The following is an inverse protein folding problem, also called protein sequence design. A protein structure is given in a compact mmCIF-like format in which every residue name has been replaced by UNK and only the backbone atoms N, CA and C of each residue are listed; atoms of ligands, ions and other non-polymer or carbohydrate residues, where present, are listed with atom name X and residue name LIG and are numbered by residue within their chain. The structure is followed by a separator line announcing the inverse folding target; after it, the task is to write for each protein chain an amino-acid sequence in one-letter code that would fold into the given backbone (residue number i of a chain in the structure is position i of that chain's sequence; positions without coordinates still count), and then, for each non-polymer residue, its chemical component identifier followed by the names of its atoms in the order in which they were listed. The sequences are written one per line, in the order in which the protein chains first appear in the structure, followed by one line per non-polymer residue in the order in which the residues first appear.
data_IF_589014514565
#
_entry.id   IF_589014514565
#
_cell.length_a   1.000
_cell.length_b   1.000
_cell.length_c   1.000
_cell.angle_alpha   90.00
_cell.angle_beta   90.00
_cell.angle_gamma   90.00
#
_symmetry.space_group_name_H-M   'P 1'
#
loop_
_entity.id
_entity.type
_entity.pdbx_description
1 polymer ?
#
# COMPACT_ATOMS: atom_id res chain seq x y z
N UNK A 1 16.81 -12.48 -13.88
CA UNK A 1 17.18 -12.72 -15.49
C UNK A 1 17.34 -11.25 -15.88
N UNK A 2 16.78 -10.19 -15.36
CA UNK A 2 16.90 -8.80 -15.35
C UNK A 2 18.26 -8.07 -15.97
N UNK A 3 18.98 -8.47 -14.45
CA UNK A 3 20.47 -7.47 -13.98
C UNK A 3 21.64 -7.87 -15.38
N UNK A 4 21.41 -8.87 -16.04
CA UNK A 4 22.84 -9.20 -16.77
C UNK A 4 23.09 -8.74 -18.06
N UNK A 5 22.41 -7.49 -18.47
CA UNK A 5 22.23 -7.30 -19.83
C UNK A 5 22.93 -5.53 -19.97
N UNK A 6 22.68 -5.28 -18.98
CA UNK A 6 23.38 -3.91 -18.26
C UNK A 6 24.80 -3.78 -18.39
N UNK A 7 26.10 -5.17 -18.30
CA UNK A 7 27.06 -4.68 -17.86
C UNK A 7 28.00 -4.89 -19.53
N UNK A 8 26.61 -4.76 -20.90
CA UNK A 8 27.69 -5.28 -21.92
C UNK A 8 27.90 -3.73 -22.72
N UNK A 9 27.93 -2.46 -22.24
CA UNK A 9 27.89 -1.05 -23.37
C UNK A 9 29.08 -0.03 -22.64
N UNK A 10 30.41 -0.42 -21.99
CA UNK A 10 31.38 0.73 -22.07
C UNK A 10 32.18 0.15 -22.94
N UNK A 11 32.37 0.33 -23.92
CA UNK A 11 33.59 1.30 -25.09
C UNK A 11 33.58 1.73 -26.16
N UNK A 12 34.36 2.44 -25.91
CA UNK A 12 34.57 2.88 -28.19
C UNK A 12 33.87 4.14 -28.18
N UNK A 13 34.12 5.44 -28.11
CA UNK A 13 33.77 6.68 -28.68
C UNK A 13 33.75 6.52 -30.26
N UNK A 14 32.53 7.00 -31.02
CA UNK A 14 32.39 7.99 -31.85
C UNK A 14 31.46 8.74 -31.76
N UNK A 15 31.73 10.09 -31.82
CA UNK A 15 30.54 11.08 -32.00
C UNK A 15 29.99 11.07 -33.23
N UNK A 16 28.52 10.44 -33.14
CA UNK A 16 27.39 10.50 -34.38
C UNK A 16 25.99 11.25 -33.48
N UNK A 17 25.92 11.96 -34.04
CA UNK A 17 24.63 12.55 -34.03
C UNK A 17 23.26 11.52 -33.82
N UNK A 18 22.58 10.70 -33.15
CA UNK A 18 20.85 10.14 -33.24
C UNK A 18 20.74 9.95 -31.49
N UNK A 19 19.99 10.38 -30.64
CA UNK A 19 18.99 9.35 -30.11
C UNK A 19 18.82 8.21 -30.46
N UNK A 20 19.64 7.33 -30.00
CA UNK A 20 19.88 6.06 -30.75
C UNK A 20 18.21 5.31 -30.04
N UNK A 21 17.71 4.55 -31.10
CA UNK A 21 16.07 3.83 -30.47
C UNK A 21 16.15 3.11 -29.58
N UNK A 22 17.30 2.40 -28.84
CA UNK A 22 17.73 1.75 -27.73
C UNK A 22 17.55 2.38 -26.69
N UNK A 23 18.25 3.76 -26.41
CA UNK A 23 18.54 4.60 -25.16
C UNK A 23 16.45 4.80 -25.05
N UNK A 24 15.51 5.37 -25.96
CA UNK A 24 14.11 5.28 -25.98
C UNK A 24 13.14 4.10 -25.34
N UNK A 25 13.61 3.45 -25.83
CA UNK A 25 13.08 1.78 -25.49
C UNK A 25 13.48 1.47 -24.27
N UNK A 26 14.68 1.68 -23.64
CA UNK A 26 14.50 2.01 -21.88
C UNK A 26 14.19 2.97 -21.36
N UNK A 27 13.66 3.95 -22.05
CA UNK A 27 12.98 5.07 -20.92
C UNK A 27 11.58 4.10 -21.10
N UNK A 28 10.90 3.99 -22.24
CA UNK A 28 9.72 3.66 -21.87
C UNK A 28 9.30 2.35 -21.43
N UNK A 29 10.48 1.66 -21.43
CA UNK A 29 10.24 0.03 -20.96
C UNK A 29 10.07 0.59 -19.02
N UNK A 30 11.34 1.57 -18.83
CA UNK A 30 11.36 1.95 -17.35
C UNK A 30 9.57 2.84 -16.81
N UNK A 31 9.50 3.16 -17.77
CA UNK A 31 8.11 4.37 -17.63
C UNK A 31 6.89 3.13 -17.46
N UNK A 32 6.73 2.27 -18.33
CA UNK A 32 5.96 1.01 -17.91
C UNK A 32 6.08 0.05 -17.07
N UNK A 33 7.19 -0.40 -16.50
CA UNK A 33 7.38 -0.78 -15.44
C UNK A 33 7.03 -0.14 -13.87
N UNK A 34 7.36 1.13 -14.19
CA UNK A 34 6.70 2.11 -13.05
C UNK A 34 5.20 2.48 -13.26
N UNK A 35 4.67 2.34 -14.02
CA UNK A 35 3.21 2.90 -14.40
C UNK A 35 3.04 1.05 -13.85
N UNK A 36 2.93 0.08 -14.66
CA UNK A 36 2.52 -0.76 -14.04
C UNK A 36 2.64 -1.32 -12.46
N UNK A 37 3.38 -0.53 -11.80
CA UNK A 37 3.90 -0.71 -10.59
C UNK A 37 2.83 -0.03 -10.22
N UNK A 38 2.69 1.62 -10.38
CA UNK A 38 1.86 2.52 -9.96
C UNK A 38 0.06 1.86 -10.08
N UNK A 39 -0.29 1.51 -10.90
CA UNK A 39 -1.22 0.35 -10.66
C UNK A 39 -1.88 0.26 -9.75
N UNK A 40 -0.95 -1.49 -9.90
CA UNK A 40 -1.05 -2.53 -8.93
C UNK A 40 -0.95 -1.73 -7.38
N UNK A 41 -0.37 -1.06 -7.45
CA UNK A 41 -0.41 0.01 -5.92
C UNK A 41 -1.50 0.71 -5.75
N UNK A 42 -2.13 1.66 -6.46
CA UNK A 42 -3.63 1.83 -6.52
C UNK A 42 -4.85 1.14 -5.92
N UNK A 43 -4.38 -0.14 -6.71
CA UNK A 43 -5.50 -1.23 -6.14
C UNK A 43 -5.25 -2.05 -4.82
N UNK A 44 -4.22 -1.68 -4.22
CA UNK A 44 -4.11 -2.41 -2.98
C UNK A 44 -4.58 -1.19 -1.77
N UNK A 45 -3.93 -0.02 -2.29
CA UNK A 45 -3.99 0.99 -1.13
C UNK A 45 -5.93 1.19 -1.31
N UNK A 46 -6.59 0.79 -1.62
CA UNK A 46 -7.95 0.90 -1.39
C UNK A 46 -8.40 0.42 -0.40
N UNK A 47 -7.77 -0.60 0.61
CA UNK A 47 -8.37 -1.43 1.22
C UNK A 47 -7.77 -1.20 2.94
N UNK A 48 -7.53 -0.33 2.96
CA UNK A 48 -6.85 -0.27 4.60
C UNK A 48 -7.72 1.28 5.25
N UNK A 49 -7.94 1.11 6.08
CA UNK A 49 -8.54 2.50 6.94
C UNK A 49 -7.87 2.50 8.48
N UNK A 50 -6.47 2.47 8.35
CA UNK A 50 -6.09 2.77 9.71
C UNK A 50 -4.79 3.99 9.46
N UNK A 51 -4.80 5.23 10.46
CA UNK A 51 -4.65 6.49 10.15
C UNK A 51 -2.97 6.35 10.13
N UNK A 52 -2.32 5.31 10.85
CA UNK A 52 -0.61 5.24 10.52
C UNK A 52 -0.57 4.31 9.23
N UNK A 53 -0.87 3.44 8.93
CA UNK A 53 -0.77 3.40 7.80
C UNK A 53 -0.64 4.32 6.08
N UNK A 54 -1.94 4.86 6.13
CA UNK A 54 -2.32 5.93 5.57
C UNK A 54 -0.80 6.94 5.62
N UNK A 55 -0.47 7.34 6.87
CA UNK A 55 0.93 8.18 6.36
C UNK A 55 2.06 7.65 5.55
N UNK A 56 2.33 6.41 5.93
CA UNK A 56 3.13 5.56 5.52
C UNK A 56 3.26 5.83 4.13
N UNK A 57 1.80 5.52 4.02
CA UNK A 57 1.63 4.56 2.12
C UNK A 57 1.49 6.55 1.78
N UNK A 58 1.24 7.68 2.15
CA UNK A 58 1.80 9.22 2.12
C UNK A 58 3.03 9.72 1.95
N UNK A 59 3.81 8.77 2.29
CA UNK A 59 5.56 8.66 2.30
C UNK A 59 5.94 8.22 0.76
N UNK A 60 5.22 6.97 0.61
CA UNK A 60 5.60 6.13 -0.43
C UNK A 60 5.04 7.01 -1.38
N UNK A 61 4.08 7.65 -1.70
CA UNK A 61 3.47 8.40 -2.92
C UNK A 61 4.48 10.02 -2.87
N UNK A 62 4.89 10.27 -1.79
CA UNK A 62 5.82 11.44 -2.29
C UNK A 62 7.32 10.81 -2.89
N UNK A 63 7.92 9.77 -2.32
CA UNK A 63 8.85 9.05 -3.23
C UNK A 63 8.85 8.72 -4.30
N UNK A 64 7.26 7.98 -4.86
CA UNK A 64 6.96 8.25 -6.18
C UNK A 64 7.07 9.62 -6.89
N UNK A 65 6.93 10.46 -6.68
CA UNK A 65 6.50 11.68 -7.22
C UNK A 65 8.05 12.41 -7.54
N UNK A 66 9.29 12.42 -6.66
CA UNK A 66 10.74 12.36 -6.92
C UNK A 66 11.51 11.12 -7.39
N UNK A 67 10.69 10.31 -7.97
CA UNK A 67 11.39 9.16 -8.56
C UNK A 67 10.91 9.47 -10.29
N UNK A 68 9.79 10.35 -10.33
CA UNK A 68 9.65 10.28 -11.60
C UNK A 68 9.80 12.04 -11.86
N UNK A 69 10.28 12.51 -10.51
CA UNK A 69 11.46 13.97 -11.08
C UNK A 69 12.91 13.77 -11.55
N UNK A 70 13.13 12.52 -10.78
CA UNK A 70 14.56 12.48 -11.42
C UNK A 70 14.64 11.79 -12.83
N UNK A 71 13.91 10.84 -12.94
CA UNK A 71 13.42 10.18 -14.47
C UNK A 71 12.82 11.49 -15.39
N UNK A 72 12.40 12.72 -15.35
CA UNK A 72 12.14 13.25 -16.10
C UNK A 72 13.76 14.40 -16.06
N UNK A 73 15.01 14.54 -15.17
CA UNK A 73 15.65 14.94 -14.98
C UNK A 73 16.79 14.54 -15.72
N UNK A 74 16.88 13.03 -16.14
CA UNK A 74 17.73 12.08 -17.00
C UNK A 74 17.19 12.32 -18.52
N UNK A 75 15.64 12.39 -18.70
CA UNK A 75 15.29 12.90 -19.85
C UNK A 75 15.70 14.14 -20.21
N UNK A 76 16.05 15.28 -19.91
CA UNK A 76 16.17 16.43 -19.92
C UNK A 76 17.89 16.24 -20.51
N UNK A 77 18.17 15.89 -19.56
CA UNK A 77 20.07 15.83 -19.75
C UNK A 77 20.37 15.33 -21.20
N UNK A 78 19.38 14.37 -21.00
CA UNK A 78 19.76 13.39 -22.49
C UNK A 78 19.31 14.01 -23.45
N UNK A 79 18.14 15.15 -23.31
CA UNK A 79 18.07 16.08 -24.50
C UNK A 79 18.49 16.82 -24.54
N UNK A 80 19.41 17.28 -24.22
CA UNK A 80 20.47 18.72 -24.05
C UNK A 80 21.56 18.48 -25.44
N UNK A 81 21.60 19.53 -26.18
CA UNK A 81 22.23 19.86 -27.36
C UNK A 81 23.82 19.89 -27.38
N UNK A 82 24.02 20.09 -25.84
CA UNK A 82 25.27 19.71 -25.63
C UNK A 82 26.25 18.28 -25.31
N UNK A 83 25.15 17.61 -25.62
CA UNK A 83 24.98 16.66 -25.04
C UNK A 83 25.05 15.68 -23.48
N UNK A 84 24.88 14.57 -23.32
CA UNK A 84 24.32 13.97 -22.03
C UNK A 84 25.89 13.93 -20.67
N UNK A 85 25.73 15.09 -19.78
CA UNK A 85 26.51 15.15 -18.48
C UNK A 85 26.65 13.67 -17.92
N UNK A 86 27.40 12.76 -18.14
CA UNK A 86 27.32 11.50 -18.22
C UNK A 86 27.20 11.68 -16.18
N UNK A 87 28.45 12.21 -15.67
CA UNK A 87 28.33 11.88 -13.96
C UNK A 87 26.69 12.86 -13.55
N UNK A 88 25.95 13.18 -13.82
CA UNK A 88 24.54 14.41 -13.61
C UNK A 88 23.79 12.94 -13.99
N UNK A 89 23.39 12.34 -15.12
CA UNK A 89 22.85 10.87 -15.05
C UNK A 89 23.12 10.03 -14.69
N UNK A 90 24.59 9.37 -14.16
CA UNK A 90 24.99 8.40 -13.48
C UNK A 90 24.30 8.81 -12.09
N UNK A 91 24.24 10.08 -11.30
CA UNK A 91 23.91 10.00 -10.33
C UNK A 91 22.08 10.30 -9.94
N UNK A 92 21.83 10.45 -10.88
CA UNK A 92 20.15 10.50 -10.84
C UNK A 92 19.70 9.18 -11.10
N UNK A 93 20.28 8.48 -11.99
CA UNK A 93 20.17 6.94 -12.13
C UNK A 93 20.51 6.09 -11.05
N UNK A 94 21.53 6.29 -9.67
CA UNK A 94 22.04 5.89 -8.84
C UNK A 94 20.66 6.15 -7.57
N UNK A 95 20.36 7.36 -7.62
CA UNK A 95 19.22 8.08 -6.42
C UNK A 95 18.04 6.97 -7.18
N UNK A 96 17.93 7.28 -8.27
CA UNK A 96 16.49 7.07 -8.57
C UNK A 96 16.12 5.20 -8.46
N UNK A 97 17.32 4.25 -8.43
CA UNK A 97 16.79 2.84 -8.17
C UNK A 97 16.94 2.62 -7.12
N UNK A 98 17.93 3.86 -5.24
CA UNK A 98 17.69 3.74 -4.74
C UNK A 98 16.13 4.23 -3.80
N UNK A 99 15.25 4.83 -4.86
CA UNK A 99 14.30 5.49 -4.41
C UNK A 99 13.49 3.84 -4.51
N UNK A 100 13.55 3.90 -5.19
CA UNK A 100 12.77 2.29 -6.59
C UNK A 100 12.84 1.32 -5.08
N UNK A 101 13.76 1.29 -4.71
CA UNK A 101 14.07 -0.21 -3.51
C UNK A 101 13.40 0.27 -2.12
N UNK A 102 13.42 1.65 -1.88
CA UNK A 102 13.08 1.79 -1.06
C UNK A 102 11.41 1.70 -1.11
N UNK A 103 10.93 2.49 -2.14
CA UNK A 103 9.23 2.21 -2.47
C UNK A 103 8.75 0.83 -2.28
N UNK A 104 9.79 -0.30 -2.70
CA UNK A 104 9.62 -1.69 -3.06
C UNK A 104 9.52 -2.41 -1.12
N UNK A 105 10.52 -1.92 -0.38
CA UNK A 105 10.79 -2.75 1.02
C UNK A 105 9.42 -2.13 1.64
N UNK A 106 9.13 -0.71 1.64
CA UNK A 106 8.04 -0.03 2.46
C UNK A 106 6.82 -0.62 1.90
N UNK A 107 6.68 -1.07 0.57
CA UNK A 107 5.06 -1.68 0.48
C UNK A 107 4.91 -2.93 0.59
N UNK A 108 6.29 -3.79 0.91
CA UNK A 108 5.99 -4.85 0.78
C UNK A 108 5.92 -5.23 2.36
N UNK A 109 6.30 -3.74 3.15
CA UNK A 109 5.72 -4.40 4.75
C UNK A 109 3.92 -3.70 4.89
N UNK A 110 3.98 -3.08 4.09
CA UNK A 110 2.68 -2.24 4.30
C UNK A 110 1.85 -3.62 3.86
N UNK A 111 1.74 -4.12 2.61
CA UNK A 111 0.91 -5.18 2.38
C UNK A 111 1.14 -6.63 3.46
N UNK A 112 2.39 -7.02 3.90
CA UNK A 112 2.38 -8.23 5.13
C UNK A 112 1.34 -7.50 5.90
N UNK A 113 1.69 -6.33 6.39
CA UNK A 113 0.71 -5.51 7.70
C UNK A 113 -0.42 -5.70 7.52
N UNK A 114 -1.23 -5.54 5.93
CA UNK A 114 -2.61 -5.50 5.71
C UNK A 114 -2.91 -7.26 5.53
N UNK A 115 -1.60 -7.72 5.34
CA UNK A 115 -2.47 -9.05 5.29
C UNK A 115 -1.82 -10.25 6.33
N UNK A 116 -1.78 -9.67 7.74
CA UNK A 116 -1.63 -9.72 9.33
C UNK A 116 -2.56 -9.66 10.08
N UNK A 117 -3.10 -8.42 9.27
CA UNK A 117 -4.13 -7.46 9.96
C UNK A 117 -5.68 -8.66 9.93
N UNK A 118 -6.01 -9.24 11.15
CA UNK A 118 -7.02 -9.97 11.40
C UNK A 118 -8.16 -9.38 12.31
N UNK A 119 -9.31 -8.62 11.46
CA UNK A 119 -10.38 -7.84 11.72
C UNK A 119 -11.08 -8.16 13.11
N UNK A 120 -11.12 -9.48 13.62
CA UNK A 120 -11.31 -10.10 14.43
C UNK A 120 -10.80 -10.25 15.70
N UNK A 121 -9.28 -10.06 15.61
CA UNK A 121 -8.73 -10.76 17.08
C UNK A 121 -8.68 -9.28 18.14
N UNK A 122 -9.17 -8.06 17.70
CA UNK A 122 -9.25 -7.04 18.76
C UNK A 122 -10.32 -6.65 19.06
N UNK A 123 -11.71 -7.31 18.02
CA UNK A 123 -13.06 -7.09 18.04
C UNK A 123 -14.09 -7.29 19.01
N UNK A 124 -14.24 -6.66 20.06
CA UNK A 124 -15.40 -6.38 21.10
C UNK A 124 -16.86 -7.21 20.53
N UNK A 125 -17.42 -7.22 19.37
CA UNK A 125 -18.26 -7.74 18.97
C UNK A 125 -18.57 -8.87 19.34
N UNK A 126 -17.62 -9.67 19.90
CA UNK A 126 -18.15 -11.66 20.43
C UNK A 126 -18.50 -10.97 21.96
N UNK A 127 -17.88 -10.46 22.75
CA UNK A 127 -18.44 -10.14 23.92
C UNK A 127 -19.64 -9.25 24.22
N UNK A 128 -19.65 -8.44 22.98
CA UNK A 128 -20.80 -7.71 23.05
C UNK A 128 -22.32 -8.66 22.78
N UNK A 129 -22.49 -8.70 21.85
CA UNK A 129 -23.69 -9.77 21.39
C UNK A 129 -23.55 -10.94 22.52
N UNK A 130 -22.11 -11.91 23.13
CA UNK A 130 -22.71 -12.48 24.23
C UNK A 130 -23.78 -11.83 25.78
N UNK A 131 -22.88 -10.57 25.49
CA UNK A 131 -23.74 -9.94 26.67
C UNK A 131 -24.89 -9.25 26.41
N UNK A 132 -25.33 -9.45 25.05
CA UNK A 132 -27.06 -8.97 24.88
C UNK A 132 -27.90 -10.45 24.48
N UNK A 133 -27.30 -10.88 24.29
CA UNK A 133 -27.79 -12.92 24.69
C UNK A 133 -27.85 -12.96 26.31
N UNK A 134 -27.09 -12.54 27.07
CA UNK A 134 -27.21 -12.78 28.39
C UNK A 134 -28.08 -12.16 29.25
N UNK A 135 -28.62 -10.84 28.72
CA UNK A 135 -29.19 -9.48 29.00
C UNK A 135 -30.55 -10.51 29.03
N UNK A 136 -30.96 -10.32 27.41
CA UNK A 136 -32.06 -11.30 27.19
C UNK A 136 -33.02 -12.49 27.87
N UNK A 137 -31.72 -13.44 28.44
CA UNK A 137 -31.91 -14.63 28.82
C UNK A 137 -33.05 -13.89 30.47
N UNK A 138 -32.07 -13.47 30.91
CA UNK A 138 -32.11 -12.93 32.47
C UNK A 138 -33.41 -11.82 32.33
N UNK A 139 -33.80 -10.97 31.47
CA UNK A 139 -35.13 -10.63 31.05
C UNK A 139 -36.03 -11.42 30.86
N UNK A 140 -36.40 -12.59 30.27
CA UNK A 140 -37.18 -13.67 29.94
C UNK A 140 -37.27 -14.24 31.61
N UNK A 141 -36.40 -14.46 32.14
CA UNK A 141 -36.64 -15.12 33.56
C UNK A 141 -37.51 -14.29 34.29
N UNK A 142 -36.66 -13.18 34.45
CA UNK A 142 -37.27 -11.95 35.62
C UNK A 142 -39.22 -12.24 34.69
N UNK A 143 -39.76 -11.79 33.30
CA UNK A 143 -40.84 -11.76 32.91
C UNK A 143 -41.44 -12.85 33.81
N UNK A 144 -41.00 -14.29 33.26
CA UNK A 144 -41.48 -15.26 34.04
C UNK A 144 -41.73 -15.24 35.71
N UNK A 145 -41.03 -15.32 36.01
CA UNK A 145 -41.17 -15.03 37.66
C UNK A 145 -41.89 -13.71 38.06
N UNK A 146 -42.01 -13.10 37.55
CA UNK A 146 -43.24 -11.92 37.89
C UNK A 146 -45.06 -12.52 37.64
N UNK A 147 -44.72 -13.19 36.78
CA UNK A 147 -45.80 -14.22 35.70
C UNK A 147 -46.44 -15.15 36.97
N UNK A 148 -44.97 -15.83 37.57
CA UNK A 148 -45.74 -17.04 38.34
C UNK A 148 -46.25 -16.57 39.71
N UNK A 149 -45.28 -14.83 40.26
CA UNK A 149 -45.84 -14.06 41.45
C UNK A 149 -47.09 -13.78 41.43
N UNK A 150 -47.75 -13.25 39.91
CA UNK A 150 -49.06 -12.76 40.09
C UNK A 150 -50.12 -13.61 39.98
N UNK A 151 -49.71 -14.97 40.03
CA UNK A 151 -50.60 -16.43 39.58
C UNK A 151 -50.77 -16.88 41.15
N UNK A 152 -49.53 -16.52 41.88
CA UNK A 152 -50.26 -16.74 43.66
C UNK A 152 -50.65 -15.64 44.12
N UNK A 153 -50.34 -14.34 43.93
CA UNK A 153 -50.81 -13.40 44.91
C UNK A 153 -52.29 -13.43 44.31
N UNK A 154 -52.97 -14.09 42.71
CA UNK A 154 -54.29 -14.05 42.56
C UNK A 154 -54.97 -14.93 43.36
N UNK A 155 -54.07 -16.31 43.30
CA UNK A 155 -54.38 -16.97 44.50
C UNK A 155 -55.17 -17.35 45.84
N UNK A 156 -53.91 -16.53 46.52
CA UNK A 156 -53.46 -16.12 47.91
C UNK A 156 -54.85 -14.95 48.05
N UNK A 157 -55.35 -14.20 47.24
CA UNK A 157 -56.53 -13.45 47.11
C UNK A 157 -57.93 -14.19 47.31
N UNK A 158 -58.07 -15.00 46.59
CA UNK A 158 -59.30 -15.72 46.17
C UNK A 158 -59.93 -16.76 47.29
N UNK A 159 -58.36 -17.05 48.12
CA UNK A 159 -58.90 -17.87 49.35
C UNK A 159 -59.62 -17.22 50.37
#
# INVERSE_FOLDING_TARGET
MVYSELKAGVGTGKSHSLVSPKSMLVVVALLLLVGLCLKFMAKLARKTGQTTSLQRLQNVEKRIVKVLELAGGVMDELSSPVGPRKDLVQNHCLEFMQLIKDIQVALRDEIKSACEYRPFEKCDYGARIANEICYKKVEFIMSKLDAMKQTIDEYDAAV
#
